data_IF_560782156208
#
_entry.id   IF_560782156208
#
_cell.length_a   1.000
_cell.length_b   1.000
_cell.length_c   1.000
_cell.angle_alpha   90.00
_cell.angle_beta   90.00
_cell.angle_gamma   90.00
#
_symmetry.space_group_name_H-M   'P 1'
#
loop_
_entity.id
_entity.type
_entity.pdbx_description
1 polymer ?
#
# COMPACT_ATOMS: atom_id res chain seq x y z
N UNK A 1 -16.96 10.00 16.06
CA UNK A 1 -16.84 10.75 15.39
C UNK A 1 -15.91 10.40 14.78
N UNK A 2 -15.41 10.21 13.32
CA UNK A 2 -13.95 10.27 12.90
C UNK A 2 -13.50 11.35 13.31
N UNK A 3 -12.51 12.39 13.09
CA UNK A 3 -11.82 13.51 12.70
C UNK A 3 -10.46 13.40 12.10
N UNK A 4 -10.70 13.46 10.82
CA UNK A 4 -9.82 13.51 9.31
C UNK A 4 -8.89 14.90 9.98
N UNK A 5 -7.56 14.87 9.75
CA UNK A 5 -7.06 15.72 9.99
C UNK A 5 -5.35 15.64 8.28
N UNK A 6 -5.33 16.91 7.52
CA UNK A 6 -4.68 16.74 6.58
C UNK A 6 -3.35 17.49 6.97
N UNK A 7 -2.13 16.55 6.55
CA UNK A 7 -0.67 17.45 7.46
C UNK A 7 -0.65 18.28 6.58
N UNK A 8 0.01 19.74 6.86
CA UNK A 8 0.40 20.53 6.34
C UNK A 8 2.08 20.46 6.23
N UNK A 9 3.22 21.13 5.50
CA UNK A 9 4.28 20.43 4.99
C UNK A 9 5.16 20.52 6.47
N UNK A 10 4.76 21.67 7.44
CA UNK A 10 5.92 21.90 8.70
C UNK A 10 5.30 21.59 10.32
N UNK A 11 5.00 20.34 9.99
CA UNK A 11 4.84 19.49 11.26
C UNK A 11 5.26 18.47 10.88
N UNK A 12 6.09 17.52 11.69
CA UNK A 12 6.40 16.12 11.52
C UNK A 12 5.54 15.20 11.57
N UNK A 13 5.19 14.43 10.68
CA UNK A 13 3.66 13.68 10.27
C UNK A 13 3.99 12.87 12.17
N UNK A 14 5.17 12.20 12.48
CA UNK A 14 5.01 11.62 13.53
C UNK A 14 4.57 12.58 15.15
N UNK A 15 5.08 13.53 14.68
CA UNK A 15 4.65 14.97 15.86
C UNK A 15 3.08 14.83 16.17
N UNK A 16 2.12 15.06 15.23
CA UNK A 16 0.89 15.22 14.92
C UNK A 16 0.37 14.19 15.29
N UNK A 17 0.56 12.92 14.82
CA UNK A 17 0.08 11.29 14.93
C UNK A 17 0.12 11.45 16.71
N UNK A 18 1.20 11.31 17.01
CA UNK A 18 1.56 11.14 18.74
C UNK A 18 0.58 12.50 19.55
N UNK A 19 0.57 13.72 18.68
CA UNK A 19 -0.77 14.23 19.39
C UNK A 19 -1.89 13.85 19.46
N UNK A 20 -2.38 13.55 18.08
CA UNK A 20 -3.83 12.38 18.23
C UNK A 20 -3.98 11.52 19.25
N UNK A 21 -2.53 10.88 18.80
CA UNK A 21 -3.11 9.37 19.24
C UNK A 21 -3.11 9.63 21.25
N UNK A 22 -2.58 10.44 21.72
CA UNK A 22 -2.23 10.76 23.25
C UNK A 22 -3.62 11.42 23.64
N UNK A 23 -4.47 11.78 22.60
CA UNK A 23 -5.63 12.90 23.07
C UNK A 23 -7.03 11.57 23.00
N UNK A 24 -6.95 10.55 22.89
CA UNK A 24 -7.81 9.18 22.42
C UNK A 24 -9.23 9.74 21.83
N UNK A 25 -8.58 10.42 20.61
CA UNK A 25 -9.94 11.21 19.81
C UNK A 25 -9.90 10.17 18.09
N UNK A 26 -8.79 8.98 18.44
CA UNK A 26 -8.40 8.65 17.21
C UNK A 26 -8.37 6.76 16.97
N UNK A 27 -8.96 6.41 15.88
CA UNK A 27 -9.13 4.77 15.88
C UNK A 27 -8.20 4.64 14.49
N UNK A 28 -7.66 5.40 13.83
CA UNK A 28 -6.35 5.03 12.44
C UNK A 28 -5.80 5.83 11.69
N UNK A 29 -4.89 6.00 11.36
CA UNK A 29 -3.92 6.62 10.25
C UNK A 29 -3.81 6.41 8.42
N UNK A 30 -4.11 7.09 8.03
CA UNK A 30 -4.03 7.54 6.52
C UNK A 30 -2.88 8.19 6.23
N UNK A 31 -2.78 7.57 5.12
CA UNK A 31 -0.76 8.03 4.63
C UNK A 31 -0.96 8.21 3.42
N UNK A 32 -0.60 9.27 2.61
CA UNK A 32 -0.08 9.05 0.83
C UNK A 32 1.34 9.23 0.95
N UNK A 33 1.62 8.69 0.33
CA UNK A 33 3.02 8.50 0.04
C UNK A 33 3.82 8.38 -0.83
N UNK A 34 2.59 9.61 -1.77
CA UNK A 34 2.79 10.13 -2.84
C UNK A 34 2.57 11.69 -3.01
N UNK A 35 2.31 12.28 -2.36
CA UNK A 35 2.34 13.96 -2.06
C UNK A 35 2.91 14.53 -0.91
N UNK A 36 3.31 13.72 0.49
CA UNK A 36 4.13 14.47 1.25
C UNK A 36 4.74 13.58 2.38
N UNK A 37 4.62 12.73 2.35
CA UNK A 37 5.44 11.91 3.00
C UNK A 37 6.08 10.29 2.55
N UNK A 38 7.87 10.85 2.82
CA UNK A 38 8.29 9.54 2.35
C UNK A 38 7.76 8.63 3.31
N UNK A 39 8.67 7.01 1.91
CA UNK A 39 7.81 5.81 2.24
C UNK A 39 8.85 5.42 3.46
N UNK A 40 10.53 6.13 4.13
CA UNK A 40 10.71 5.53 4.97
C UNK A 40 9.90 6.16 6.61
N UNK A 41 9.52 7.19 6.55
CA UNK A 41 8.54 8.13 7.26
C UNK A 41 7.12 7.12 7.36
N UNK A 42 6.73 6.67 5.95
CA UNK A 42 5.36 5.72 6.23
C UNK A 42 5.81 4.46 6.82
N UNK A 43 6.81 4.24 6.62
CA UNK A 43 7.66 2.83 7.25
C UNK A 43 7.71 3.09 8.75
N UNK A 44 8.09 4.29 9.24
CA UNK A 44 7.90 4.17 10.90
C UNK A 44 6.82 4.65 11.63
N UNK A 45 5.62 4.88 10.79
CA UNK A 45 4.62 5.14 10.96
C UNK A 45 3.97 3.85 11.39
N UNK A 46 4.11 2.91 10.15
CA UNK A 46 3.08 1.73 10.16
C UNK A 46 4.21 0.69 11.16
N UNK A 47 5.32 0.57 11.74
CA UNK A 47 6.21 0.34 13.26
C UNK A 47 5.22 0.28 13.99
N UNK A 48 5.32 1.99 14.23
CA UNK A 48 5.26 2.73 15.67
C UNK A 48 3.74 2.38 15.88
N UNK A 49 2.68 2.50 15.22
CA UNK A 49 1.67 2.35 15.62
C UNK A 49 0.51 0.57 15.48
N UNK A 50 1.53 0.07 14.94
CA UNK A 50 0.83 -1.33 14.59
C UNK A 50 0.30 -2.29 15.91
N UNK A 51 1.25 -2.25 16.92
CA UNK A 51 0.59 -2.83 18.28
C UNK A 51 -0.77 -1.80 18.83
N UNK A 52 -0.71 -0.64 18.83
CA UNK A 52 -1.99 0.13 18.74
C UNK A 52 -3.66 -0.41 18.16
N UNK A 53 -4.33 -0.20 18.98
CA UNK A 53 -5.98 -0.49 18.51
C UNK A 53 -6.21 -0.02 17.17
N UNK A 54 -5.05 0.77 16.77
CA UNK A 54 -5.00 1.87 15.23
C UNK A 54 -4.71 0.98 14.38
N UNK A 55 -5.90 1.35 13.27
CA UNK A 55 -5.60 0.65 11.89
C UNK A 55 -4.53 2.08 11.14
N UNK A 56 -3.77 1.14 10.18
CA UNK A 56 -2.52 2.54 9.48
C UNK A 56 -2.72 1.93 7.70
N UNK A 57 -3.39 2.64 7.10
CA UNK A 57 -3.47 2.63 5.90
C UNK A 57 -2.43 3.62 4.82
N UNK A 58 -2.10 3.22 3.63
CA UNK A 58 -1.09 3.58 2.90
C UNK A 58 -1.50 3.70 1.20
N UNK A 59 -1.72 5.22 0.94
CA UNK A 59 -2.17 5.16 -0.22
C UNK A 59 -1.23 5.76 -1.23
N UNK A 60 -0.85 5.12 -2.40
CA UNK A 60 -0.49 5.29 -3.55
C UNK A 60 -0.94 5.76 -5.47
N UNK A 61 -0.59 7.37 -5.70
CA UNK A 61 -1.16 6.97 -7.07
C UNK A 61 -0.04 6.81 -7.84
N UNK A 62 -0.38 6.12 -8.93
CA UNK A 62 0.54 5.70 -10.00
C UNK A 62 -0.19 5.92 -11.18
N UNK A 63 -0.19 7.50 -11.79
CA UNK A 63 -0.97 8.23 -13.25
C UNK A 63 -2.39 7.71 -13.04
N UNK A 64 -2.66 6.80 -14.12
CA UNK A 64 -4.76 6.54 -14.04
C UNK A 64 -4.96 5.13 -13.21
N UNK A 65 -4.23 5.35 -12.01
CA UNK A 65 -4.11 3.92 -10.86
C UNK A 65 -4.22 4.31 -9.84
N UNK A 66 -4.81 3.89 -8.91
CA UNK A 66 -4.82 4.38 -7.11
C UNK A 66 -4.58 2.37 -6.84
N UNK A 67 -3.38 2.97 -5.33
CA UNK A 67 -3.25 1.69 -4.61
C UNK A 67 -3.75 2.31 -3.38
N UNK A 68 -4.11 1.01 -2.99
CA UNK A 68 -4.74 1.53 -1.23
C UNK A 68 -4.56 0.06 -0.50
N UNK A 69 -3.33 0.08 0.65
CA UNK A 69 -2.52 -0.67 1.71
C UNK A 69 -3.43 -0.69 3.01
N UNK A 70 -3.04 -1.81 3.51
CA UNK A 70 -3.66 -1.60 4.95
C UNK A 70 -2.72 -2.55 5.61
N UNK A 71 -2.41 -2.14 7.05
CA UNK A 71 -1.35 -2.95 7.97
C UNK A 71 -3.27 -3.28 8.50
N UNK A 72 -2.76 -5.19 8.16
CA UNK A 72 -3.99 -5.70 9.34
C UNK A 72 -2.68 -6.80 10.39
N UNK A 73 -3.57 -7.96 10.96
CA UNK A 73 -2.85 -8.84 12.10
C UNK A 73 -2.16 -9.45 10.96
N UNK A 74 -1.87 -9.61 9.90
CA UNK A 74 -0.79 -10.96 8.87
C UNK A 74 -0.01 -10.40 8.06
N UNK A 75 0.10 -8.89 7.63
CA UNK A 75 1.08 -8.60 7.03
C UNK A 75 0.96 -6.78 7.46
N UNK A 76 2.11 -6.29 7.70
CA UNK A 76 2.00 -4.64 7.72
C UNK A 76 3.27 -4.45 6.35
N UNK A 77 3.09 -3.05 6.68
CA UNK A 77 3.93 -2.23 5.42
C UNK A 77 5.03 -2.59 6.31
N UNK A 78 5.54 -1.81 6.91
CA UNK A 78 7.15 -2.21 7.31
C UNK A 78 7.63 -3.49 7.36
N UNK A 79 6.70 -4.59 7.70
CA UNK A 79 7.26 -5.74 7.46
C UNK A 79 7.62 -6.27 5.74
N UNK A 80 6.52 -5.82 5.14
CA UNK A 80 6.98 -5.89 4.04
C UNK A 80 8.13 -5.52 3.27
N UNK A 81 8.39 -4.10 3.49
CA UNK A 81 9.79 -3.30 3.61
C UNK A 81 11.16 -4.25 4.02
N UNK A 82 11.32 -4.61 4.78
CA UNK A 82 12.21 -5.11 5.25
C UNK A 82 12.53 -7.12 5.40
N UNK A 83 11.52 -7.42 4.59
CA UNK A 83 11.43 -8.85 5.04
C UNK A 83 12.15 -9.72 3.97
N UNK A 84 13.36 -10.40 3.97
CA UNK A 84 14.11 -10.60 2.93
C UNK A 84 13.30 -11.52 1.84
N UNK A 85 13.81 -11.52 0.82
CA UNK A 85 13.06 -12.39 0.00
C UNK A 85 12.46 -13.61 -0.04
N UNK A 86 13.32 -14.52 0.35
CA UNK A 86 12.01 -15.57 0.72
C UNK A 86 10.99 -15.78 2.11
N UNK A 87 11.09 -14.75 2.37
CA UNK A 87 9.64 -14.56 4.03
C UNK A 87 8.45 -13.29 3.05
N UNK A 88 9.51 -12.57 2.36
CA UNK A 88 8.41 -11.66 1.47
C UNK A 88 7.28 -12.60 0.43
N UNK A 89 8.17 -13.77 -0.04
CA UNK A 89 7.44 -14.56 -0.95
C UNK A 89 6.65 -15.23 -0.29
N UNK A 90 6.82 -16.05 1.20
CA UNK A 90 5.91 -16.96 1.99
C UNK A 90 4.69 -16.49 2.49
N UNK A 91 4.63 -15.03 2.96
CA UNK A 91 3.86 -14.15 2.80
C UNK A 91 2.68 -14.32 2.10
N UNK A 92 3.03 -13.46 0.45
CA UNK A 92 2.48 -13.23 -0.87
C UNK A 92 1.60 -14.63 -0.94
N UNK A 93 2.60 -15.60 -0.71
CA UNK A 93 1.74 -17.08 -1.13
C UNK A 93 0.23 -17.32 -0.05
N UNK A 94 0.14 -15.99 0.51
CA UNK A 94 -1.08 -16.83 1.75
C UNK A 94 -2.49 -15.42 1.07
N UNK A 95 -1.91 -14.64 0.11
CA UNK A 95 -2.94 -14.14 -0.59
C UNK A 95 -3.22 -14.66 -1.03
N UNK A 96 -5.18 -15.14 -1.41
CA UNK A 96 -5.51 -15.67 -2.30
C UNK A 96 -5.75 -14.66 -3.49
N UNK A 97 -5.50 -15.80 -4.78
CA UNK A 97 -5.54 -14.74 -6.13
C UNK A 97 -4.94 -13.89 -6.56
N UNK A 98 -3.37 -13.73 -6.26
CA UNK A 98 -2.62 -12.47 -5.95
C UNK A 98 -2.49 -11.94 -7.19
N UNK A 99 -3.01 -10.58 -7.28
CA UNK A 99 -2.72 -10.04 -8.46
C UNK A 99 -1.32 -9.08 -9.15
N UNK A 100 -0.63 -9.76 -10.26
CA UNK A 100 0.43 -9.20 -10.76
C UNK A 100 0.59 -7.95 -10.32
N UNK A 101 -0.38 -7.13 -10.57
CA UNK A 101 -0.04 -5.21 -10.27
C UNK A 101 -0.07 -5.42 -8.67
N UNK A 102 -0.80 -5.97 -7.92
CA UNK A 102 -0.41 -6.10 -6.64
C UNK A 102 1.63 -5.91 -5.96
N UNK A 103 1.94 -7.55 -6.62
CA UNK A 103 2.90 -7.92 -6.50
C UNK A 103 3.77 -7.09 -6.82
N UNK A 104 3.98 -6.23 -8.52
CA UNK A 104 4.66 -5.07 -8.72
C UNK A 104 5.08 -4.21 -7.62
N UNK A 105 3.49 -3.74 -7.04
CA UNK A 105 3.72 -2.63 -6.53
C UNK A 105 4.44 -2.84 -5.00
N UNK A 106 4.28 -3.84 -4.66
CA UNK A 106 4.81 -4.39 -3.47
C UNK A 106 6.27 -4.03 -3.38
N UNK A 107 6.87 -4.75 -4.55
CA UNK A 107 8.28 -5.04 -5.01
C UNK A 107 8.87 -3.52 -5.19
N UNK A 108 8.29 -2.44 -6.09
CA UNK A 108 8.52 -1.18 -5.98
C UNK A 108 8.88 -0.42 -4.41
N UNK A 109 7.62 -0.84 -3.62
CA UNK A 109 7.76 -0.14 -2.58
C UNK A 109 9.10 -0.43 -1.61
N UNK A 110 9.36 -1.96 -2.16
CA UNK A 110 10.82 -2.54 -1.03
C UNK A 110 12.24 -1.86 -2.00
N UNK A 111 12.07 -1.60 -2.95
CA UNK A 111 12.97 -0.78 -4.12
C UNK A 111 13.13 0.91 -3.37
N UNK A 112 12.17 1.27 -3.33
CA UNK A 112 12.52 2.82 -2.78
C UNK A 112 12.40 2.62 -1.86
N UNK A 113 12.32 1.57 -0.71
CA UNK A 113 12.53 1.62 0.71
C UNK A 113 13.68 1.19 1.17
N UNK A 114 14.73 0.50 -0.09
CA UNK A 114 16.00 0.45 0.46
C UNK A 114 17.22 1.31 -0.74
N UNK A 115 16.49 2.47 -1.14
CA UNK A 115 17.04 3.14 -2.02
C UNK A 115 18.07 2.66 -3.00
N UNK A 116 17.76 1.20 -3.49
CA UNK A 116 18.34 0.34 -4.63
C UNK A 116 18.15 1.48 -5.46
N UNK A 117 19.26 1.37 -6.68
CA UNK A 117 18.90 1.47 -8.18
C UNK A 117 18.39 0.51 -8.55
N UNK A 118 17.13 1.10 -9.70
CA UNK A 118 16.73 0.53 -10.29
C UNK A 118 16.80 -1.19 -11.05
N UNK A 119 16.08 -1.81 -10.61
CA UNK A 119 16.84 -3.22 -10.84
C UNK A 119 16.37 -4.61 -10.53
N UNK A 120 14.98 -5.02 -10.05
CA UNK A 120 14.23 -5.18 -9.55
C UNK A 120 13.19 -6.13 -11.01
N UNK A 121 13.58 -6.54 -11.91
CA UNK A 121 12.93 -7.20 -12.94
C UNK A 121 13.58 -8.91 -12.96
N UNK A 122 14.69 -9.00 -12.29
CA UNK A 122 14.98 -10.11 -12.07
C UNK A 122 14.21 -10.84 -10.95
N UNK A 123 14.10 -10.19 -9.47
CA UNK A 123 13.68 -10.76 -8.64
C UNK A 123 12.16 -10.82 -8.65
N UNK A 124 11.76 -9.61 -9.42
CA UNK A 124 10.14 -9.72 -10.48
C UNK A 124 9.65 -11.25 -10.70
N UNK A 125 10.70 -11.66 -11.70
CA UNK A 125 10.58 -13.06 -12.28
C UNK A 125 10.84 -13.92 -11.66
N UNK A 126 11.61 -14.00 -10.52
CA UNK A 126 11.90 -15.09 -9.59
C UNK A 126 10.89 -15.52 -8.29
N UNK A 127 10.22 -14.25 -7.93
CA UNK A 127 9.30 -14.31 -7.45
C UNK A 127 8.00 -14.53 -7.79
N UNK A 128 7.41 -14.34 -9.04
CA UNK A 128 6.33 -14.78 -9.90
C UNK A 128 6.46 -15.89 -10.32
N UNK A 129 7.66 -17.24 -10.51
CA UNK A 129 7.28 -18.64 -11.32
C UNK A 129 6.95 -19.33 -10.30
N UNK A 130 7.45 -19.02 -8.48
CA UNK A 130 6.71 -19.91 -7.65
C UNK A 130 5.43 -19.69 -7.52
N UNK A 131 4.17 -18.46 -7.58
CA UNK A 131 3.39 -17.88 -7.41
C UNK A 131 1.79 -18.61 -8.66
N UNK A 132 1.41 -18.55 -7.66
CA UNK A 132 -0.20 -18.03 -8.70
C UNK A 132 -1.42 -17.49 -8.58
N UNK A 133 -0.37 -16.41 -9.65
CA UNK A 133 -1.16 -15.01 -9.97
C UNK A 133 -1.98 -14.86 -10.72
N UNK A 134 -3.02 -14.17 -10.61
CA UNK A 134 -4.38 -14.04 -11.12
C UNK A 134 -4.67 -13.06 -11.65
N UNK A 135 -5.05 -12.33 -12.87
CA UNK A 135 -4.92 -13.60 -13.96
C UNK A 135 -3.58 -13.50 -14.37
N UNK A 136 -3.15 -14.63 -14.85
CA UNK A 136 -2.06 -14.85 -15.30
C UNK A 136 -1.19 -13.72 -16.47
N UNK A 137 -0.12 -13.72 -16.26
CA UNK A 137 0.86 -12.75 -16.77
C UNK A 137 1.69 -13.55 -17.46
N UNK A 138 2.51 -12.87 -18.44
CA UNK A 138 3.73 -13.28 -19.08
C UNK A 138 5.11 -12.57 -18.09
N UNK A 139 6.20 -13.19 -18.26
CA UNK A 139 7.07 -12.30 -17.82
C UNK A 139 7.59 -10.82 -17.96
N UNK A 140 7.24 -10.95 -19.68
CA UNK A 140 7.57 -9.28 -20.35
C UNK A 140 6.44 -8.29 -19.60
N UNK A 141 5.22 -8.75 -19.54
CA UNK A 141 4.05 -7.80 -19.84
C UNK A 141 4.32 -7.62 -18.11
N UNK A 142 4.68 -8.63 -16.78
CA UNK A 142 5.00 -8.36 -15.72
C UNK A 142 5.93 -7.01 -15.30
N UNK A 143 7.41 -7.12 -16.05
CA UNK A 143 8.28 -6.04 -16.50
C UNK A 143 7.86 -4.76 -17.41
N UNK A 144 6.63 -4.99 -18.28
CA UNK A 144 6.74 -3.89 -18.46
C UNK A 144 5.45 -2.98 -17.67
N UNK A 145 4.59 -3.21 -17.22
CA UNK A 145 4.20 -3.53 -15.91
C UNK A 145 4.49 -2.56 -14.47
N UNK A 146 5.96 -3.10 -14.62
CA UNK A 146 6.85 -2.33 -13.35
C UNK A 146 7.18 -1.21 -14.08
N UNK A 147 7.56 -0.88 -15.13
CA UNK A 147 8.40 0.28 -16.05
C UNK A 147 7.50 1.11 -15.79
N UNK A 148 6.03 0.60 -16.12
CA UNK A 148 5.37 1.72 -16.18
C UNK A 148 4.77 2.57 -14.79
N UNK A 149 4.42 1.59 -14.13
CA UNK A 149 4.11 2.27 -12.48
C UNK A 149 5.32 2.61 -11.77
N UNK A 150 6.62 2.39 -12.17
CA UNK A 150 7.84 2.83 -11.40
C UNK A 150 8.13 4.54 -12.32
N UNK A 151 7.69 4.80 -13.55
CA UNK A 151 7.51 6.10 -14.01
C UNK A 151 6.69 7.26 -13.34
N UNK A 152 5.06 6.16 -13.22
CA UNK A 152 4.25 7.18 -12.95
C UNK A 152 4.53 7.17 -11.55
N UNK A 153 5.14 6.79 -10.57
CA UNK A 153 5.06 6.71 -8.83
C UNK A 153 4.53 8.57 -8.96
N UNK A 154 3.78 8.71 -7.93
CA UNK A 154 3.19 9.63 -7.08
C UNK A 154 2.70 10.62 -8.05
N UNK A 155 2.20 10.27 -9.54
CA UNK A 155 1.66 10.96 -10.04
C UNK A 155 0.06 10.82 -10.02
N UNK A 156 -0.90 11.57 -10.16
CA UNK A 156 -2.20 11.48 -9.56
C UNK A 156 -3.12 12.43 -10.90
N UNK A 157 -3.67 11.90 -11.54
CA UNK A 157 -4.69 12.80 -12.34
C UNK A 157 -6.15 13.32 -11.66
N UNK A 158 -6.66 14.09 -11.76
CA UNK A 158 -7.50 14.63 -10.79
C UNK A 158 -9.03 13.39 -11.12
N UNK A 159 -9.35 12.63 -11.80
CA UNK A 159 -10.56 11.95 -11.89
C UNK A 159 -10.14 10.44 -11.19
N UNK A 160 -8.79 10.27 -11.08
CA UNK A 160 -8.56 9.28 -10.16
C UNK A 160 -8.62 9.81 -8.28
N UNK A 161 -7.98 11.09 -8.39
CA UNK A 161 -8.08 11.61 -7.15
C UNK A 161 -9.59 11.19 -6.56
N UNK A 162 -10.56 11.48 -7.57
CA UNK A 162 -12.09 11.73 -6.98
C UNK A 162 -12.46 10.06 -6.41
N UNK A 163 -11.90 9.02 -7.05
CA UNK A 163 -11.73 7.39 -6.89
C UNK A 163 -11.35 7.00 -5.89
N UNK A 164 -10.25 7.77 -5.84
CA UNK A 164 -9.07 7.23 -4.26
C UNK A 164 -9.69 8.21 -3.03
N UNK A 165 -10.39 9.52 -3.02
CA UNK A 165 -11.10 9.75 -2.33
C UNK A 165 -12.65 8.95 -1.78
N UNK A 166 -13.57 8.19 -2.93
CA UNK A 166 -13.76 7.52 -2.41
C UNK A 166 -13.75 5.99 -1.92
N UNK A 167 -12.74 5.31 -2.49
CA UNK A 167 -12.34 4.02 -1.62
C UNK A 167 -11.72 4.36 0.29
N UNK A 168 -11.06 5.55 -0.03
CA UNK A 168 -10.48 6.06 1.01
C UNK A 168 -11.88 6.42 2.32
N UNK A 169 -12.70 7.08 1.69
CA UNK A 169 -13.76 7.11 2.51
C UNK A 169 -14.36 5.94 3.17
N UNK A 170 -14.58 4.91 2.25
CA UNK A 170 -14.82 3.37 2.39
C UNK A 170 -13.95 2.90 3.83
N UNK A 171 -12.92 3.30 3.99
CA UNK A 171 -11.92 2.39 4.45
C UNK A 171 -12.15 2.87 5.80
N UNK A 172 -12.39 4.27 5.63
CA UNK A 172 -12.75 5.08 6.90
C UNK A 172 -14.11 4.65 7.59
N UNK A 173 -15.04 4.28 7.00
CA UNK A 173 -16.06 3.56 7.69
C UNK A 173 -15.63 2.27 7.85
N UNK A 174 -15.40 1.68 7.24
CA UNK A 174 -14.53 0.46 7.97
C UNK A 174 -14.02 0.40 9.40
N UNK A 175 -13.43 1.27 9.52
CA UNK A 175 -12.66 1.56 10.62
C UNK A 175 -13.80 2.30 11.91
N UNK A 176 -14.89 2.92 11.22
CA UNK A 176 -15.58 3.15 11.97
C UNK A 176 -16.72 2.05 12.49
N UNK A 177 -16.85 1.10 11.88
CA UNK A 177 -17.24 -0.08 12.16
C UNK A 177 -16.75 -1.15 12.88
N UNK A 178 -15.54 -1.03 12.74
CA UNK A 178 -14.13 -2.46 13.38
C UNK A 178 -14.24 -3.84 12.44
N UNK A 179 -14.68 -3.65 10.86
CA UNK A 179 -14.91 -4.28 10.10
C UNK A 179 -13.71 -4.83 9.36
N UNK A 180 -12.41 -5.35 9.93
CA UNK A 180 -11.32 -5.02 9.12
C UNK A 180 -10.25 -6.57 9.81
N UNK A 181 -10.32 -7.47 8.95
CA UNK A 181 -9.72 -8.70 10.02
C UNK A 181 -8.29 -8.67 8.90
N UNK A 182 -8.99 -9.34 7.70
CA UNK A 182 -8.49 -10.12 7.01
C UNK A 182 -8.06 -9.45 5.72
N UNK A 183 -8.70 -8.13 4.99
CA UNK A 183 -8.32 -7.41 3.77
C UNK A 183 -6.63 -6.80 3.66
N UNK A 184 -6.09 -6.61 2.88
CA UNK A 184 -4.93 -6.46 2.78
C UNK A 184 -4.31 -5.36 2.07
N UNK A 185 -5.16 -5.18 0.97
CA UNK A 185 -4.98 -4.33 -0.20
C UNK A 185 -6.06 -3.83 -0.99
N UNK A 186 -6.17 -2.67 -1.64
CA UNK A 186 -7.13 -2.46 -3.11
C UNK A 186 -6.14 -2.14 -4.10
N UNK A 187 -6.61 -2.14 -5.39
CA UNK A 187 -6.13 -1.89 -6.39
C UNK A 187 -7.29 -1.66 -7.54
N UNK A 188 -6.81 0.22 -7.84
CA UNK A 188 -8.14 0.43 -9.32
C UNK A 188 -7.52 0.91 -10.43
N UNK A 189 -7.49 0.42 -11.40
CA UNK A 189 -7.12 1.08 -12.58
C UNK A 189 -8.26 1.46 -13.80
N UNK A 190 -8.17 3.09 -13.78
CA UNK A 190 -9.29 3.86 -14.54
C UNK A 190 -8.89 2.96 -16.36
N UNK A 191 -8.24 2.64 -16.60
CA UNK A 191 -7.60 2.09 -18.33
C UNK A 191 -8.75 1.44 -18.17
N UNK A 192 -8.61 0.50 -17.66
CA UNK A 192 -9.63 -1.21 -17.63
C UNK A 192 -10.54 -0.87 -16.71
N UNK A 193 -10.92 0.61 -15.97
CA UNK A 193 -12.28 0.02 -14.90
C UNK A 193 -12.34 -1.03 -14.18
N UNK A 194 -11.13 -1.55 -13.90
CA UNK A 194 -11.36 -2.86 -12.99
C UNK A 194 -10.48 -2.28 -11.15
N UNK A 195 -11.58 -3.46 -10.84
CA UNK A 195 -11.12 -2.91 -8.90
C UNK A 195 -10.39 -4.24 -8.62
N UNK A 196 -9.53 -4.18 -8.18
CA UNK A 196 -8.56 -6.06 -7.50
C UNK A 196 -8.51 -5.24 -6.57
N UNK A 197 -9.10 -6.46 -5.47
CA UNK A 197 -8.40 -6.68 -3.98
C UNK A 197 -8.05 -7.77 -3.42
N UNK A 198 -6.53 -7.54 -2.63
CA UNK A 198 -5.69 -8.95 -1.95
C UNK A 198 -6.42 -8.90 -0.58
N UNK A 199 -7.35 -10.31 -0.30
CA UNK A 199 -7.63 -10.82 0.82
C UNK A 199 -6.82 -11.63 1.78
N UNK A 200 -6.24 -12.00 2.82
CA UNK A 200 -5.48 -12.73 3.33
C UNK A 200 -6.53 -13.84 4.03
N UNK A 201 -5.91 -15.52 3.93
CA UNK A 201 -6.73 -16.86 3.86
C UNK A 201 -6.47 -16.68 5.55
#
# INVERSE_FOLDING_TARGET
MAKISVLESDLKAEDLCEKYVRGNEFNGIVVSLDEEIDIITAKTVSKKYSSEKLLCSFSISLGTRFFLFYDNKYIKLSEILDLDEKIFKEKLMKIKNLHPYILVILVILREKASNKAKGAEIQLSEIAKDMKLHPKITNEELTNVYNEFYEFWGTTISPISSIAGGLVCQEVTKFCTQEVSDYCCCMFDMDTCEAVTAIIK
#
